data_IF_972609757747
#
_entry.id   IF_972609757747
#
_cell.length_a   1.000
_cell.length_b   1.000
_cell.length_c   1.000
_cell.angle_alpha   90.00
_cell.angle_beta   90.00
_cell.angle_gamma   90.00
#
_symmetry.space_group_name_H-M   'P 1'
#
loop_
_entity.id
_entity.type
_entity.pdbx_description
1 polymer ?
#
# COMPACT_ATOMS: atom_id res chain seq x y z
N UNK A 1 -8.22 36.37 24.40
CA UNK A 1 -8.02 34.94 25.18
C UNK A 1 -7.51 34.30 23.35
N UNK A 2 -6.14 33.29 23.33
CA UNK A 2 -5.50 32.91 22.35
C UNK A 2 -6.61 31.74 22.27
N UNK A 3 -7.28 31.25 21.00
CA UNK A 3 -8.07 30.06 20.55
C UNK A 3 -6.81 28.68 21.06
N UNK A 4 -7.94 27.99 22.10
CA UNK A 4 -7.08 26.78 22.36
C UNK A 4 -7.02 25.86 21.38
N UNK A 5 -5.85 25.42 20.90
CA UNK A 5 -5.81 24.26 19.66
C UNK A 5 -5.71 23.82 19.61
N UNK A 6 -6.18 22.80 21.29
CA UNK A 6 -6.37 21.60 21.25
C UNK A 6 -8.30 20.88 21.70
N UNK A 7 -9.03 22.28 21.73
CA UNK A 7 -10.23 21.60 21.84
C UNK A 7 -10.56 21.41 20.47
N UNK A 8 -11.39 19.84 20.91
CA UNK A 8 -11.60 19.28 19.50
C UNK A 8 -12.69 18.43 20.31
N UNK A 9 -14.23 18.56 19.47
CA UNK A 9 -15.38 17.65 20.56
C UNK A 9 -14.84 16.13 20.30
N UNK A 10 -15.35 15.67 21.29
CA UNK A 10 -15.57 13.84 21.17
C UNK A 10 -16.09 13.56 19.80
N UNK A 11 -17.24 14.44 19.80
CA UNK A 11 -18.13 13.95 18.65
C UNK A 11 -17.52 13.88 17.19
N UNK A 12 -16.79 14.86 16.94
CA UNK A 12 -15.83 15.74 15.85
C UNK A 12 -14.69 14.65 15.70
N UNK A 13 -14.07 14.25 16.62
CA UNK A 13 -13.09 13.18 17.40
C UNK A 13 -13.87 11.40 16.53
N UNK A 14 -14.78 11.35 16.67
CA UNK A 14 -15.22 10.04 16.55
C UNK A 14 -15.69 10.15 15.19
N UNK A 15 -15.82 10.84 14.55
CA UNK A 15 -16.62 11.25 12.80
C UNK A 15 -15.14 11.29 12.64
N UNK A 16 -13.83 11.76 12.82
CA UNK A 16 -12.42 11.75 11.86
C UNK A 16 -11.97 9.40 12.08
N UNK A 17 -12.30 9.97 13.22
CA UNK A 17 -11.46 8.31 13.53
C UNK A 17 -12.50 7.05 12.41
N UNK A 18 -14.00 7.60 12.39
CA UNK A 18 -14.63 7.16 11.59
C UNK A 18 -14.16 7.10 10.04
N UNK A 19 -14.12 8.24 9.38
CA UNK A 19 -13.63 7.95 8.51
C UNK A 19 -12.05 7.31 8.04
N UNK A 20 -11.34 7.40 8.96
CA UNK A 20 -9.40 6.15 9.05
C UNK A 20 -10.33 5.45 9.15
N UNK A 21 -10.91 4.83 9.61
CA UNK A 21 -11.35 3.48 9.68
C UNK A 21 -11.76 3.11 8.36
N UNK A 22 -12.66 3.48 7.70
CA UNK A 22 -13.00 3.47 6.25
C UNK A 22 -11.75 3.42 5.40
N UNK A 23 -11.34 4.79 5.50
CA UNK A 23 -9.85 4.72 4.84
C UNK A 23 -9.13 3.34 4.64
N UNK A 24 -8.92 2.93 5.86
CA UNK A 24 -7.80 1.95 6.48
C UNK A 24 -8.63 0.37 5.90
N UNK A 25 -9.77 0.35 5.86
CA UNK A 25 -10.62 -0.64 5.03
C UNK A 25 -10.45 -0.85 3.84
N UNK A 26 -10.75 -0.18 3.06
CA UNK A 26 -10.35 0.56 1.57
C UNK A 26 -9.08 0.30 1.12
N UNK A 27 -8.10 1.00 1.98
CA UNK A 27 -7.13 -0.07 1.01
C UNK A 27 -6.34 -0.76 1.63
N UNK A 28 -6.88 -1.83 2.97
CA UNK A 28 -6.61 -3.33 2.97
C UNK A 28 -7.51 -3.82 2.25
N UNK A 29 -8.96 -3.58 1.46
CA UNK A 29 -9.05 -4.04 -0.07
C UNK A 29 -8.70 -3.89 -1.03
N UNK A 30 -7.72 -2.86 -1.59
CA UNK A 30 -7.35 -2.59 -2.70
C UNK A 30 -5.70 -3.01 -2.56
N UNK A 31 -4.96 -3.72 -1.26
CA UNK A 31 -3.78 -4.20 -1.31
C UNK A 31 -4.19 -5.86 -1.30
N UNK A 32 -5.64 -6.00 -1.02
CA UNK A 32 -5.69 -7.53 -1.32
C UNK A 32 -6.09 -8.20 -2.51
N UNK A 33 -6.79 -7.10 -3.51
CA UNK A 33 -6.69 -7.03 -4.71
C UNK A 33 -5.58 -6.71 -5.60
N UNK A 34 -4.67 -6.01 -5.76
CA UNK A 34 -3.71 -5.54 -6.12
C UNK A 34 -2.88 -7.17 -5.56
N UNK A 35 -3.23 -7.66 -4.61
CA UNK A 35 -1.92 -8.68 -4.30
C UNK A 35 -2.33 -10.14 -5.26
N UNK A 36 -4.01 -10.25 -5.00
CA UNK A 36 -4.52 -11.68 -5.80
C UNK A 36 -4.25 -11.50 -7.07
N UNK A 37 -4.14 -10.32 -7.80
CA UNK A 37 -3.61 -9.99 -9.42
C UNK A 37 -2.37 -10.42 -9.55
N UNK A 38 -1.38 -9.59 -8.73
CA UNK A 38 0.12 -9.90 -8.98
C UNK A 38 0.69 -10.80 -8.56
N UNK A 39 -0.24 -12.02 -7.52
CA UNK A 39 0.38 -13.00 -6.98
C UNK A 39 0.86 -14.30 -8.09
N UNK A 40 1.03 -14.22 -9.05
CA UNK A 40 0.65 -15.24 -9.61
C UNK A 40 2.02 -14.93 -10.98
N UNK A 41 2.26 -13.18 -11.19
CA UNK A 41 3.03 -12.89 -11.56
C UNK A 41 4.19 -12.92 -10.44
N UNK A 42 4.41 -12.90 -9.41
CA UNK A 42 5.74 -13.06 -8.45
C UNK A 42 7.17 -13.87 -8.57
N UNK A 43 6.60 -14.92 -9.38
CA UNK A 43 7.19 -16.16 -9.92
C UNK A 43 8.39 -15.71 -11.04
N UNK A 44 7.14 -14.86 -11.95
CA UNK A 44 7.94 -14.61 -13.57
C UNK A 44 8.47 -13.53 -13.22
N UNK A 45 8.04 -12.38 -12.44
CA UNK A 45 9.04 -11.11 -12.24
C UNK A 45 10.71 -12.04 -11.94
N UNK A 46 10.54 -13.09 -10.70
CA UNK A 46 11.57 -13.70 -10.03
C UNK A 46 12.52 -13.99 -11.12
N UNK A 47 12.05 -15.10 -12.13
CA UNK A 47 12.38 -15.75 -12.78
C UNK A 47 13.02 -14.40 -14.00
N UNK A 48 12.14 -13.52 -14.73
CA UNK A 48 12.99 -12.40 -15.46
C UNK A 48 13.85 -11.90 -15.08
N UNK A 49 14.05 -11.53 -13.40
CA UNK A 49 15.19 -11.20 -12.71
C UNK A 49 16.75 -12.10 -13.04
N UNK A 50 16.33 -13.02 -12.60
CA UNK A 50 17.23 -14.11 -12.86
C UNK A 50 17.63 -14.30 -14.25
N UNK A 51 17.28 -14.31 -15.49
CA UNK A 51 17.44 -14.44 -16.85
C UNK A 51 17.81 -12.99 -17.09
N UNK A 52 17.47 -11.73 -16.87
CA UNK A 52 18.05 -10.57 -16.92
C UNK A 52 19.63 -10.32 -16.13
N UNK A 53 20.02 -11.19 -15.06
CA UNK A 53 21.11 -11.45 -14.33
C UNK A 53 22.23 -11.99 -14.92
N UNK A 54 21.42 -13.44 -15.49
CA UNK A 54 22.08 -14.69 -16.49
C UNK A 54 22.84 -13.70 -17.43
N UNK A 55 21.59 -13.05 -18.72
CA UNK A 55 22.19 -12.39 -19.42
C UNK A 55 23.33 -11.03 -19.35
N UNK A 56 23.26 -10.88 -18.43
CA UNK A 56 24.43 -9.77 -18.50
C UNK A 56 25.34 -10.65 -17.85
N UNK A 57 25.52 -11.49 -17.09
CA UNK A 57 26.49 -12.08 -16.55
C UNK A 57 27.23 -12.70 -17.81
N UNK A 58 26.45 -13.37 -18.80
CA UNK A 58 27.00 -13.49 -20.05
C UNK A 58 27.78 -12.57 -21.04
N UNK A 59 27.22 -10.94 -21.06
CA UNK A 59 28.06 -10.67 -21.65
C UNK A 59 26.50 -10.24 -22.77
N UNK A 60 25.42 -10.55 -22.84
CA UNK A 60 24.24 -10.57 -23.96
C UNK A 60 23.69 -9.34 -23.73
N UNK A 61 23.99 -8.51 -23.00
CA UNK A 61 23.16 -7.31 -22.63
C UNK A 61 24.67 -6.32 -22.26
#
# INVERSE_FOLDING_TARGET
MLPDRGELDVEDLLKIILVLVIIWIVVGLVRQVVTFFLAPFTGIFGLLIVLLILLYFLDYL
#
